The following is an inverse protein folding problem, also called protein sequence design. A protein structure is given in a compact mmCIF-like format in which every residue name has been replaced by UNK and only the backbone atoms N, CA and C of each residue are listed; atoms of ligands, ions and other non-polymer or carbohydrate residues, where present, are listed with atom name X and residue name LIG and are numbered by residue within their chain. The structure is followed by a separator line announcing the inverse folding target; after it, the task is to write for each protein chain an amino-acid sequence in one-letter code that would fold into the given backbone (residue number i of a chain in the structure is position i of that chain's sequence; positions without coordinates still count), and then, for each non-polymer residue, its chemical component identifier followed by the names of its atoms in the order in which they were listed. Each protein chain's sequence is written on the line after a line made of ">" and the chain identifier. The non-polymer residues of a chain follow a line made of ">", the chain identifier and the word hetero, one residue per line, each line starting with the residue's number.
data_IF_595853056962
#
_entry.id   IF_595853056962
#
_cell.length_a   1.000
_cell.length_b   1.000
_cell.length_c   1.000
_cell.angle_alpha   90.00
_cell.angle_beta   90.00
_cell.angle_gamma   90.00
#
_symmetry.space_group_name_H-M   'P 1'
#
loop_
_entity.id
_entity.type
_entity.pdbx_description
1 polymer ?
#
# COMPACT_ATOMS: atom_id res chain seq x y z
N UNK A 1 30.45 2.45 8.42
CA UNK A 1 29.18 2.75 7.61
C UNK A 1 29.99 2.61 6.23
N UNK A 2 29.19 1.56 5.45
CA UNK A 2 29.18 1.63 3.87
C UNK A 2 28.37 2.16 2.69
N UNK A 3 28.85 2.63 1.88
CA UNK A 3 27.41 2.44 0.99
C UNK A 3 27.08 1.23 0.50
N UNK A 4 25.82 1.51 0.46
CA UNK A 4 25.12 0.11 -0.03
C UNK A 4 25.01 0.07 -1.67
N UNK A 5 25.40 1.38 -2.32
CA UNK A 5 25.57 1.20 -3.74
C UNK A 5 27.37 0.56 -4.42
N UNK A 6 28.15 1.30 -4.28
CA UNK A 6 29.12 1.47 -4.20
C UNK A 6 30.33 0.56 -3.27
N UNK A 7 30.17 0.54 -1.96
CA UNK A 7 31.05 -0.34 -0.59
C UNK A 7 31.77 0.82 -0.31
N UNK A 8 31.97 2.14 -0.91
CA UNK A 8 32.92 3.03 -0.21
C UNK A 8 31.99 3.42 1.19
N UNK A 9 33.36 3.75 1.66
CA UNK A 9 33.34 4.02 3.07
C UNK A 9 33.80 5.54 3.32
N UNK A 10 33.61 6.39 2.19
CA UNK A 10 33.95 7.74 2.16
C UNK A 10 32.54 8.78 2.83
N UNK A 11 32.11 9.34 3.81
CA UNK A 11 31.42 10.46 3.68
C UNK A 11 29.98 8.92 3.56
N UNK A 12 29.70 8.32 3.98
CA UNK A 12 28.34 7.58 4.21
C UNK A 12 27.60 8.09 5.52
N UNK A 13 25.77 8.28 4.92
CA UNK A 13 25.07 8.80 5.68
C UNK A 13 23.94 7.83 5.55
N UNK A 14 22.58 8.28 6.63
CA UNK A 14 21.68 7.34 6.27
C UNK A 14 20.80 8.67 5.83
N UNK A 15 19.66 8.41 4.15
CA UNK A 15 18.91 8.76 4.32
C UNK A 15 17.58 8.40 3.43
N UNK A 16 16.67 8.61 4.09
CA UNK A 16 14.94 8.73 3.44
C UNK A 16 14.42 8.86 2.39
N UNK A 17 14.68 8.09 1.27
CA UNK A 17 14.42 8.12 0.33
C UNK A 17 13.37 7.36 -0.56
N UNK A 18 11.95 8.10 -0.93
CA UNK A 18 10.63 7.30 -1.49
C UNK A 18 10.55 6.23 -0.51
N UNK A 19 10.32 6.27 1.11
CA UNK A 19 9.80 5.82 1.95
C UNK A 19 10.77 4.55 2.19
N UNK A 20 12.44 4.47 1.61
CA UNK A 20 13.31 3.39 1.94
C UNK A 20 14.58 4.01 2.72
N UNK A 21 14.75 3.66 3.65
CA UNK A 21 15.90 3.74 4.36
C UNK A 21 17.40 3.46 3.71
N UNK A 22 18.14 4.16 2.90
CA UNK A 22 19.49 4.03 2.27
C UNK A 22 20.71 4.71 2.90
N UNK A 23 21.94 3.82 2.72
CA UNK A 23 23.01 4.53 3.08
C UNK A 23 24.23 4.32 1.82
N UNK A 24 24.26 5.98 1.46
CA UNK A 24 25.24 6.03 0.29
C UNK A 24 26.44 7.16 0.80
N UNK A 25 27.45 6.76 0.32
CA UNK A 25 28.13 7.96 0.46
C UNK A 25 28.22 9.14 -0.24
N UNK A 26 29.31 9.98 -0.38
CA UNK A 26 29.11 11.71 -0.89
C UNK A 26 28.49 11.64 -2.32
N UNK A 27 29.32 10.62 -2.92
CA UNK A 27 29.59 10.70 -4.72
C UNK A 27 28.31 9.85 -4.81
N UNK A 28 27.63 9.24 -4.74
CA UNK A 28 26.26 8.17 -4.65
C UNK A 28 25.18 9.28 -4.14
N UNK A 29 25.19 9.83 -3.65
CA UNK A 29 24.44 11.12 -2.79
C UNK A 29 23.87 11.74 -3.90
N UNK A 30 25.45 13.00 -4.59
CA UNK A 30 25.16 13.86 -5.71
C UNK A 30 24.68 12.85 -6.89
N UNK A 31 25.20 11.69 -7.46
CA UNK A 31 24.74 10.84 -8.68
C UNK A 31 22.83 10.53 -8.46
N UNK A 32 22.66 10.29 -7.22
CA UNK A 32 21.00 10.70 -6.82
C UNK A 32 20.36 11.84 -6.82
N UNK A 33 20.92 12.87 -6.41
CA UNK A 33 20.46 14.01 -6.84
C UNK A 33 20.38 14.38 -8.18
N UNK A 34 21.12 14.28 -8.85
CA UNK A 34 21.34 14.59 -10.34
C UNK A 34 20.95 13.71 -11.38
N UNK A 35 20.08 12.59 -10.45
CA UNK A 35 18.92 11.27 -11.56
C UNK A 35 20.38 10.37 -12.22
N UNK A 36 20.96 10.38 -11.98
CA UNK A 36 22.17 9.10 -12.29
C UNK A 36 22.35 7.90 -11.97
N UNK A 37 22.08 8.54 -10.68
CA UNK A 37 21.36 7.21 -9.57
C UNK A 37 20.23 7.01 -9.46
N UNK A 38 19.29 5.78 -9.72
CA UNK A 38 17.85 5.34 -9.63
C UNK A 38 17.75 4.23 -8.06
N UNK A 39 16.81 4.55 -7.46
CA UNK A 39 16.45 3.61 -6.69
C UNK A 39 15.30 2.60 -7.14
N UNK A 40 15.20 1.51 -6.78
CA UNK A 40 16.08 0.93 -5.82
C UNK A 40 17.65 0.44 -6.33
N UNK A 41 18.63 0.68 -5.75
CA UNK A 41 20.08 0.50 -6.57
C UNK A 41 20.55 -1.13 -6.73
N UNK A 42 21.51 -1.19 -8.01
CA UNK A 42 21.62 -2.60 -8.35
C UNK A 42 22.22 -3.43 -7.57
N UNK A 43 22.83 -2.91 -6.74
CA UNK A 43 23.16 -4.38 -5.46
C UNK A 43 21.94 -4.29 -4.73
N UNK A 44 21.04 -3.85 -4.10
CA UNK A 44 19.53 -4.03 -3.68
C UNK A 44 19.16 -4.96 -4.84
N UNK A 45 19.63 -6.45 -4.85
CA UNK A 45 18.52 -7.28 -5.63
C UNK A 45 17.11 -6.93 -5.34
N UNK A 46 16.70 -7.85 -6.08
CA UNK A 46 15.08 -7.77 -7.15
C UNK A 46 14.16 -7.14 -5.60
N UNK A 47 13.51 -5.94 -6.10
CA UNK A 47 12.90 -4.91 -4.68
C UNK A 47 12.17 -6.66 -4.05
N UNK A 48 11.92 -6.43 -2.72
CA UNK A 48 10.88 -6.87 -2.11
C UNK A 48 9.62 -6.48 -2.20
N UNK A 49 9.32 -7.00 -3.31
CA UNK A 49 7.57 -6.89 -3.68
C UNK A 49 6.47 -7.27 -2.84
N UNK A 50 6.80 -7.91 -1.37
CA UNK A 50 5.85 -8.04 -0.53
C UNK A 50 6.82 -9.23 0.18
N UNK A 51 5.86 -9.03 1.74
CA UNK A 51 5.82 -10.20 2.92
C UNK A 51 5.85 -11.51 2.27
N UNK A 52 5.95 -12.25 2.12
CA UNK A 52 5.58 -14.07 2.07
C UNK A 52 5.55 -14.68 3.52
N UNK A 53 3.94 -14.97 4.08
CA UNK A 53 4.03 -16.27 5.14
C UNK A 53 3.34 -17.06 4.53
N UNK A 54 3.79 -18.41 5.69
CA UNK A 54 3.37 -19.47 4.79
C UNK A 54 2.23 -19.72 6.00
N UNK A 55 1.18 -20.42 5.55
CA UNK A 55 -0.13 -20.49 6.41
C UNK A 55 -1.11 -21.83 6.38
N UNK A 56 -1.33 -22.64 7.54
CA UNK A 56 -1.52 -24.18 7.37
C UNK A 56 -3.29 -23.58 7.73
N UNK A 57 -4.22 -23.99 6.63
CA UNK A 57 -5.39 -23.94 7.00
C UNK A 57 -6.46 -25.28 7.34
N UNK A 58 -6.98 -25.39 8.19
CA UNK A 58 -8.09 -26.71 8.75
C UNK A 58 -9.59 -26.34 8.24
N UNK A 59 -9.99 -27.15 7.21
CA UNK A 59 -11.22 -27.13 6.48
C UNK A 59 -11.66 -28.33 6.23
N UNK A 60 -13.07 -28.20 6.12
CA UNK A 60 -13.90 -29.39 6.05
C UNK A 60 -13.57 -29.72 3.93
N UNK A 61 -13.96 -31.01 3.99
CA UNK A 61 -13.81 -31.95 3.12
C UNK A 61 -14.71 -31.14 1.48
N UNK A 62 -15.60 -30.48 1.83
CA UNK A 62 -16.96 -30.18 1.20
C UNK A 62 -16.48 -28.71 0.53
N UNK A 63 -15.12 -27.36 1.55
CA UNK A 63 -14.41 -26.89 1.32
C UNK A 63 -13.51 -27.12 0.38
N UNK A 64 -12.69 -27.96 1.43
CA UNK A 64 -11.49 -28.11 0.24
C UNK A 64 -12.14 -28.31 -1.62
N UNK A 65 -12.89 -29.23 -1.47
CA UNK A 65 -13.39 -29.52 -3.27
C UNK A 65 -13.54 -28.40 -3.64
N UNK A 66 -15.25 -27.35 -3.12
CA UNK A 66 -14.91 -26.09 -3.60
C UNK A 66 -13.82 -25.41 -4.14
N UNK A 67 -12.90 -25.29 -3.41
CA UNK A 67 -11.70 -24.45 -3.37
C UNK A 67 -10.76 -24.68 -4.44
N UNK A 68 -10.57 -26.58 -4.74
CA UNK A 68 -9.70 -27.08 -5.32
C UNK A 68 -10.33 -26.48 -7.04
N UNK A 69 -11.56 -26.65 -7.13
CA UNK A 69 -12.37 -26.94 -8.34
C UNK A 69 -12.47 -25.05 -8.97
N UNK A 70 -12.67 -24.01 -7.84
CA UNK A 70 -11.82 -22.94 -8.29
C UNK A 70 -10.84 -22.11 -8.31
N UNK A 71 -9.84 -23.17 -8.03
CA UNK A 71 -8.26 -22.60 -8.68
C UNK A 71 -7.20 -22.65 -9.24
N UNK A 72 -8.08 -23.61 -9.97
CA UNK A 72 -8.30 -23.66 -12.06
C UNK A 72 -6.29 -23.71 -11.71
N UNK A 73 -5.72 -24.48 -10.74
CA UNK A 73 -4.44 -25.07 -10.91
C UNK A 73 -3.39 -24.16 -9.52
N UNK A 74 -3.89 -23.57 -9.19
CA UNK A 74 -3.33 -22.46 -7.95
C UNK A 74 -3.68 -21.86 -6.97
N UNK A 75 -4.30 -22.65 -5.80
CA UNK A 75 -4.69 -22.53 -4.61
C UNK A 75 -4.15 -21.66 -3.70
N UNK A 76 -2.88 -20.81 -4.07
CA UNK A 76 -2.17 -19.83 -3.19
C UNK A 76 -2.62 -18.62 -4.13
N UNK A 77 -3.17 -18.22 -5.55
CA UNK A 77 -3.27 -17.29 -6.08
C UNK A 77 -4.92 -16.98 -5.90
N UNK A 78 -5.71 -18.48 -5.79
CA UNK A 78 -6.96 -17.80 -5.69
C UNK A 78 -7.38 -17.22 -4.21
N UNK A 79 -7.14 -18.46 -2.62
CA UNK A 79 -6.42 -18.05 -1.36
C UNK A 79 -6.46 -16.18 -1.75
N UNK A 80 -4.78 -15.54 -2.48
CA UNK A 80 -4.69 -14.47 -2.38
C UNK A 80 -6.06 -13.63 -2.57
N UNK A 81 -6.32 -14.04 -3.72
CA UNK A 81 -7.49 -13.19 -4.56
C UNK A 81 -9.01 -12.95 -3.02
N UNK A 82 -9.00 -14.13 -3.05
CA UNK A 82 -9.96 -14.08 -1.79
C UNK A 82 -9.51 -12.97 -0.57
N UNK A 83 -8.48 -13.34 0.05
CA UNK A 83 -8.11 -12.14 1.66
C UNK A 83 -8.08 -10.55 0.47
N UNK A 84 -7.59 -10.79 -0.61
CA UNK A 84 -6.83 -9.27 -0.92
C UNK A 84 -9.16 -9.06 -1.25
N UNK A 85 -9.28 -9.61 -2.01
CA UNK A 85 -10.78 -8.96 -1.92
C UNK A 85 -11.69 -8.22 -0.87
N UNK A 86 -11.75 -9.26 0.44
CA UNK A 86 -12.47 -8.91 1.56
C UNK A 86 -11.16 -7.86 2.26
N UNK A 87 -9.95 -7.54 1.67
CA UNK A 87 -9.25 -6.28 2.18
C UNK A 87 -9.62 -5.47 1.61
N UNK A 88 -10.13 -5.64 0.01
CA UNK A 88 -10.58 -3.84 -0.12
C UNK A 88 -11.92 -3.48 -0.01
N UNK A 89 -12.48 -4.90 0.27
CA UNK A 89 -14.18 -4.52 0.96
C UNK A 89 -14.32 -3.49 2.17
N UNK A 90 -13.21 -3.89 2.76
CA UNK A 90 -12.96 -3.00 4.25
C UNK A 90 -12.19 -1.68 3.84
N UNK A 91 -11.63 -1.53 2.93
CA UNK A 91 -11.13 -0.38 3.02
C UNK A 91 -11.41 0.22 1.65
N UNK A 92 -12.93 -0.35 1.25
CA UNK A 92 -13.93 0.99 0.78
C UNK A 92 -14.62 1.16 1.72
N UNK A 93 -13.67 2.27 2.41
CA UNK A 93 -14.72 3.08 3.35
C UNK A 93 -15.50 4.19 2.52
N UNK A 94 -16.22 4.50 3.21
CA UNK A 94 -17.64 5.52 2.80
C UNK A 94 -16.89 6.50 2.28
N UNK A 95 -15.31 6.91 2.13
CA UNK A 95 -15.07 8.09 2.05
C UNK A 95 -15.04 8.82 0.86
N UNK A 96 -14.90 7.55 -0.38
CA UNK A 96 -15.63 7.91 -2.09
C UNK A 96 -17.05 7.88 -1.94
N UNK A 97 -18.18 7.61 -1.51
CA UNK A 97 -19.43 7.63 -1.52
C UNK A 97 -19.66 9.51 -0.46
N UNK A 98 -19.03 9.12 0.53
CA UNK A 98 -19.19 10.79 1.29
C UNK A 98 -18.55 11.75 0.23
N UNK A 99 -17.65 11.74 -0.52
CA UNK A 99 -17.31 12.62 -1.67
C UNK A 99 -18.35 12.92 -2.65
N UNK A 100 -18.88 11.90 -3.33
CA UNK A 100 -20.09 12.29 -3.77
C UNK A 100 -21.49 12.75 -3.49
N UNK A 101 -21.62 12.30 -2.32
CA UNK A 101 -22.31 12.96 -1.65
C UNK A 101 -22.39 14.71 -1.31
N UNK A 102 -20.59 14.46 -0.87
CA UNK A 102 -20.52 16.52 -0.44
C UNK A 102 -20.64 16.91 -1.74
N UNK A 103 -20.49 16.48 -2.95
CA UNK A 103 -20.20 16.98 -4.34
C UNK A 103 -21.45 17.12 -4.67
N UNK A 104 -23.04 16.30 -4.31
CA UNK A 104 -24.16 16.57 -4.39
C UNK A 104 -24.84 17.30 -4.03
N UNK A 105 -24.51 17.22 -2.58
CA UNK A 105 -24.97 19.11 -1.69
C UNK A 105 -24.63 20.12 -2.14
N UNK A 106 -24.00 20.10 -3.06
CA UNK A 106 -23.20 21.50 -3.09
C UNK A 106 -23.97 21.68 -4.37
N UNK A 107 -24.82 20.77 -5.59
CA UNK A 107 -25.11 20.97 -6.65
C UNK A 107 -26.33 21.62 -6.16
N UNK A 108 -26.94 21.22 -4.70
CA UNK A 108 -28.20 21.43 -4.63
C UNK A 108 -28.31 22.49 -3.58
N UNK A 109 -27.24 23.42 -3.92
CA UNK A 109 -27.15 24.91 -3.09
C UNK A 109 -26.85 24.89 -1.49
N UNK A 110 -26.13 24.17 -1.18
CA UNK A 110 -26.15 23.57 0.26
C UNK A 110 -25.18 24.45 0.65
N UNK A 111 -25.60 25.46 2.07
CA UNK A 111 -23.88 25.59 2.48
C UNK A 111 -22.85 24.90 3.23
N UNK A 112 -21.58 25.56 3.11
CA UNK A 112 -20.87 24.75 4.17
C UNK A 112 -20.91 24.33 4.92
N UNK A 113 -21.53 25.50 5.75
CA UNK A 113 -22.39 24.68 7.46
C UNK A 113 -23.38 23.81 7.44
N UNK A 114 -24.41 23.64 6.18
CA UNK A 114 -25.13 22.74 6.00
C UNK A 114 -24.61 21.23 5.50
N UNK A 115 -23.09 21.15 4.97
CA UNK A 115 -22.82 19.79 4.63
C UNK A 115 -21.98 19.53 6.17
N UNK A 116 -21.34 20.18 6.36
CA UNK A 116 -20.44 20.32 7.47
C UNK A 116 -21.47 19.59 8.31
N UNK A 117 -22.45 19.86 8.64
CA UNK A 117 -23.76 19.22 9.82
C UNK A 117 -23.69 17.74 8.80
N UNK A 118 -24.23 18.07 7.72
CA UNK A 118 -24.53 16.69 7.62
C UNK A 118 -23.14 15.76 7.60
N UNK A 119 -22.61 15.80 7.76
CA UNK A 119 -20.47 14.98 7.47
C UNK A 119 -20.78 14.81 8.84
N UNK A 120 -21.19 15.49 9.57
CA UNK A 120 -20.70 15.35 11.18
C UNK A 120 -22.05 14.17 11.38
N UNK A 121 -23.09 13.86 11.07
CA UNK A 121 -24.21 13.35 11.08
C UNK A 121 -23.91 11.94 10.56
N UNK A 122 -22.81 11.71 9.08
CA UNK A 122 -22.86 10.94 8.69
C UNK A 122 -21.39 9.82 9.30
N UNK A 123 -20.90 10.68 10.46
CA UNK A 123 -19.63 9.90 10.73
C UNK A 123 -19.97 9.81 12.09
N UNK A 124 -21.08 10.13 12.42
CA UNK A 124 -21.45 9.79 13.92
C UNK A 124 -20.86 11.22 14.97
N UNK A 125 -20.15 11.89 14.32
CA UNK A 125 -19.70 13.07 15.11
C UNK A 125 -20.68 13.41 15.59
N UNK A 126 -20.72 13.54 17.45
CA UNK A 126 -21.70 14.43 17.79
C UNK A 126 -21.99 16.10 18.01
N UNK A 127 -22.79 16.30 17.07
CA UNK A 127 -23.40 17.49 16.98
C UNK A 127 -23.08 18.99 18.10
#
# INVERSE_FOLDING_TARGET
>A
MECMNCGSTNDTTDLLSNNEKVILCVDCRFDLATGKLKLPLKTMGRPFLGITKKVSLTMTKQLWEHLEVKSYNNRSVYLRSLVNRDFQEMIRDNEACLGYAILGAKRLGYSSEQIELLVKAINGERI
#
